data_IF_530266736004
#
_entry.id   IF_530266736004
#
_cell.length_a   1.000
_cell.length_b   1.000
_cell.length_c   1.000
_cell.angle_alpha   90.00
_cell.angle_beta   90.00
_cell.angle_gamma   90.00
#
_symmetry.space_group_name_H-M   'P 1'
#
loop_
_entity.id
_entity.type
_entity.pdbx_description
1 polymer ?
#
# COMPACT_ATOMS: atom_id res chain seq x y z
N UNK A 1 2.59 20.19 -23.91
CA UNK A 1 1.35 20.50 -22.98
C UNK A 1 1.30 18.93 -21.89
N UNK A 2 1.30 19.60 -20.71
CA UNK A 2 0.92 18.48 -19.58
C UNK A 2 -0.18 17.59 -20.24
N UNK A 3 0.03 16.16 -19.84
CA UNK A 3 -1.20 15.63 -20.53
C UNK A 3 -2.10 15.04 -18.97
N UNK A 4 -1.29 14.90 -17.89
CA UNK A 4 -1.64 14.74 -16.57
C UNK A 4 -1.03 15.54 -15.44
N UNK A 5 -1.88 14.69 -13.93
CA UNK A 5 -1.36 15.41 -13.21
C UNK A 5 -1.02 14.50 -11.71
N UNK A 6 -0.31 14.47 -11.20
CA UNK A 6 0.34 13.51 -10.01
C UNK A 6 0.66 13.86 -8.65
N UNK A 7 -0.31 13.45 -7.82
CA UNK A 7 0.33 13.62 -6.37
C UNK A 7 0.48 12.49 -5.80
N UNK A 8 1.58 12.59 -4.75
CA UNK A 8 1.76 11.34 -3.64
C UNK A 8 2.72 12.00 -1.90
N UNK A 9 2.21 10.88 -1.24
CA UNK A 9 3.35 11.43 -0.45
C UNK A 9 4.67 12.08 -0.43
N UNK A 10 5.71 10.85 -0.84
CA UNK A 10 6.66 11.09 -1.22
C UNK A 10 7.35 11.51 -2.84
N UNK A 11 8.06 12.68 -2.71
CA UNK A 11 8.84 12.83 -4.06
C UNK A 11 9.24 12.25 -5.13
N UNK A 12 9.69 10.99 -4.56
CA UNK A 12 10.29 9.79 -5.74
C UNK A 12 9.05 8.88 -5.85
N UNK A 13 7.70 8.85 -5.75
CA UNK A 13 6.92 8.33 -5.72
C UNK A 13 5.83 8.67 -6.63
N UNK A 14 5.51 10.19 -6.76
CA UNK A 14 5.14 11.40 -7.56
C UNK A 14 6.42 11.05 -8.78
N UNK A 15 7.21 10.63 -8.73
CA UNK A 15 8.45 11.35 -9.88
C UNK A 15 8.21 9.92 -10.37
N UNK A 16 7.90 8.89 -10.14
CA UNK A 16 8.04 7.35 -11.05
C UNK A 16 6.81 7.76 -11.66
N UNK A 17 5.29 7.92 -11.13
CA UNK A 17 4.35 8.11 -11.46
C UNK A 17 4.23 8.93 -13.02
N UNK A 18 4.75 9.82 -12.63
CA UNK A 18 5.38 11.51 -13.47
C UNK A 18 5.90 10.73 -14.64
N UNK A 19 6.67 10.13 -14.93
CA UNK A 19 7.25 9.45 -15.43
C UNK A 19 6.76 8.54 -16.54
N UNK A 20 5.74 7.72 -15.86
CA UNK A 20 5.14 6.56 -16.72
C UNK A 20 3.74 7.63 -17.47
N UNK A 21 3.19 8.81 -16.78
CA UNK A 21 2.90 9.48 -17.73
C UNK A 21 3.12 10.18 -18.69
N UNK A 22 4.68 11.01 -18.59
CA UNK A 22 4.89 10.96 -20.05
C UNK A 22 5.91 10.88 -20.93
N UNK A 23 5.94 9.18 -20.40
CA UNK A 23 6.06 8.12 -21.07
C UNK A 23 5.00 7.51 -22.03
N UNK A 24 3.48 8.19 -22.09
CA UNK A 24 2.66 8.35 -22.58
C UNK A 24 1.83 6.72 -22.25
N UNK A 25 2.11 6.21 -20.50
CA UNK A 25 0.86 5.57 -20.06
C UNK A 25 -0.38 6.26 -19.04
N UNK A 26 -1.67 5.57 -19.09
CA UNK A 26 -2.58 6.19 -18.67
C UNK A 26 -2.63 6.86 -16.96
N UNK A 27 -3.40 7.11 -16.71
CA UNK A 27 -3.72 7.32 -14.91
C UNK A 27 -3.39 6.20 -14.16
N UNK A 28 -4.31 4.68 -14.74
CA UNK A 28 -3.55 3.48 -14.16
C UNK A 28 -2.38 3.17 -14.05
N UNK A 29 -1.54 2.98 -15.36
CA UNK A 29 -0.40 2.82 -15.72
C UNK A 29 0.75 3.67 -14.56
N UNK A 30 0.45 5.15 -14.50
CA UNK A 30 1.07 5.92 -13.35
C UNK A 30 0.94 5.56 -11.82
N UNK A 31 -0.02 4.92 -11.79
CA UNK A 31 -1.25 4.37 -10.42
C UNK A 31 -0.13 2.96 -10.07
N UNK A 32 -0.05 2.35 -10.82
CA UNK A 32 0.82 1.13 -10.33
C UNK A 32 2.23 1.38 -10.44
N UNK A 33 2.62 2.39 -11.09
CA UNK A 33 4.23 2.74 -11.13
C UNK A 33 4.44 3.88 -9.82
N UNK A 34 3.86 4.17 -9.16
CA UNK A 34 3.75 5.06 -7.85
C UNK A 34 3.47 3.77 -6.55
N UNK A 35 2.18 2.81 -6.83
CA UNK A 35 2.37 1.84 -5.81
C UNK A 35 4.09 1.19 -5.64
N UNK A 36 4.35 0.80 -7.05
CA UNK A 36 5.88 0.11 -6.80
C UNK A 36 6.62 0.87 -5.67
N UNK A 37 6.76 1.90 -6.38
CA UNK A 37 7.82 2.86 -5.97
C UNK A 37 7.32 3.40 -4.41
N UNK A 38 6.20 3.11 -3.88
CA UNK A 38 5.80 3.68 -2.01
C UNK A 38 6.35 2.54 -1.55
N UNK A 39 6.67 1.45 -1.74
CA UNK A 39 6.43 0.32 -1.56
C UNK A 39 8.12 0.38 -1.02
N UNK A 40 8.81 1.36 -1.56
CA UNK A 40 10.38 1.58 -1.36
C UNK A 40 10.46 2.89 -0.58
N UNK A 41 9.62 3.74 -1.09
CA UNK A 41 10.58 5.40 -0.50
C UNK A 41 9.57 5.65 1.14
N UNK A 42 8.43 4.77 1.43
CA UNK A 42 7.65 5.06 2.50
C UNK A 42 7.19 3.45 3.03
N UNK A 43 8.39 2.48 2.87
CA UNK A 43 7.82 1.47 3.41
C UNK A 43 7.18 0.87 5.12
N UNK A 44 6.88 1.78 5.85
CA UNK A 44 6.79 2.16 7.45
C UNK A 44 4.96 1.98 6.84
N UNK A 45 4.29 2.70 5.79
CA UNK A 45 2.69 2.81 5.70
C UNK A 45 2.43 1.81 4.01
N UNK A 46 3.26 1.56 3.35
CA UNK A 46 3.25 0.49 1.81
C UNK A 46 4.41 -0.61 1.58
N UNK A 47 3.28 -1.64 1.20
CA UNK A 47 4.57 -2.77 1.39
C UNK A 47 3.02 -4.14 -0.05
N UNK A 48 3.82 -4.67 -0.59
CA UNK A 48 3.40 -5.62 -1.59
C UNK A 48 2.87 -6.68 -0.52
N UNK A 49 2.78 -6.66 0.68
CA UNK A 49 2.66 -7.62 1.65
C UNK A 49 1.31 -7.24 2.85
N UNK A 50 0.68 -6.13 1.85
CA UNK A 50 -0.48 -5.38 2.23
C UNK A 50 -1.73 -5.28 1.61
N UNK A 51 -2.63 -4.62 1.23
CA UNK A 51 -3.63 -4.44 0.76
C UNK A 51 -3.86 -2.70 0.70
N UNK A 52 -5.07 -2.56 0.34
CA UNK A 52 -6.25 -1.31 0.02
C UNK A 52 -7.00 -0.84 -1.05
N UNK A 53 -7.11 -0.15 -1.32
CA UNK A 53 -8.34 0.33 -2.29
C UNK A 53 -7.78 1.40 -3.64
N UNK A 54 -8.52 1.17 -4.53
CA UNK A 54 -8.13 2.29 -5.79
C UNK A 54 -9.84 2.54 -6.40
N UNK A 55 -9.98 4.17 -5.88
CA UNK A 55 -11.12 4.62 -6.62
C UNK A 55 -10.93 4.87 -8.28
N UNK A 56 -11.42 4.27 -9.17
CA UNK A 56 -10.97 4.30 -10.32
C UNK A 56 -11.65 5.58 -11.28
N UNK A 57 -12.29 6.20 -12.09
CA UNK A 57 -12.96 7.06 -12.61
C UNK A 57 -12.79 7.27 -14.47
N UNK A 58 -13.19 5.77 -14.99
CA UNK A 58 -12.81 5.77 -16.52
C UNK A 58 -13.30 6.49 -17.33
N UNK A 59 -12.95 7.06 -18.51
CA UNK A 59 -13.94 7.75 -18.91
C UNK A 59 -15.16 7.51 -19.41
N UNK A 60 -16.28 8.76 -18.92
CA UNK A 60 -17.46 8.36 -19.23
C UNK A 60 -18.01 7.00 -18.77
N UNK A 61 -17.41 6.41 -17.71
CA UNK A 61 -18.03 4.80 -17.07
C UNK A 61 -18.43 6.12 -15.32
N UNK A 62 -19.17 4.96 -14.91
CA UNK A 62 -18.98 5.82 -13.31
C UNK A 62 -17.94 4.96 -12.77
N UNK A 63 -17.77 5.67 -11.52
CA UNK A 63 -16.78 5.57 -10.69
C UNK A 63 -16.25 4.24 -10.04
N UNK A 64 -15.67 3.26 -9.96
CA UNK A 64 -15.58 2.02 -9.98
C UNK A 64 -14.59 2.20 -8.68
N UNK A 65 -15.09 1.07 -7.80
CA UNK A 65 -13.85 1.12 -6.11
C UNK A 65 -13.19 -0.36 -6.77
N UNK A 66 -12.03 -0.41 -6.55
CA UNK A 66 -11.34 -1.94 -5.98
C UNK A 66 -11.12 -1.57 -5.01
N UNK A 67 -11.25 -3.38 -4.05
CA UNK A 67 -11.20 -3.71 -3.17
C UNK A 67 -10.37 -4.82 -3.05
N UNK A 68 -8.98 -4.10 -2.72
CA UNK A 68 -8.02 -5.45 -2.10
C UNK A 68 -7.51 -5.30 -1.30
N UNK A 69 -8.07 -5.05 0.16
CA UNK A 69 -7.67 -4.93 1.23
C UNK A 69 -7.69 -6.34 1.47
N UNK A 70 -6.85 -6.57 2.60
CA UNK A 70 -6.39 -7.83 3.36
C UNK A 70 -7.49 -8.17 4.60
N UNK A 71 -7.24 -9.63 3.68
CA UNK A 71 -8.41 -10.92 3.73
C UNK A 71 -7.92 -11.58 5.31
N UNK A 72 -8.51 -12.32 6.12
CA UNK A 72 -8.36 -13.19 6.98
C UNK A 72 -8.21 -14.21 6.61
N UNK A 73 -7.04 -14.71 6.91
CA UNK A 73 -6.88 -16.22 6.78
C UNK A 73 -7.69 -17.13 6.65
N UNK A 74 -8.02 -18.03 5.48
CA UNK A 74 -9.18 -19.12 5.37
C UNK A 74 -9.18 -20.13 6.57
N UNK A 75 -7.85 -20.22 6.97
CA UNK A 75 -7.97 -21.46 8.12
C UNK A 75 -7.56 -21.04 9.34
N UNK A 76 -8.11 -20.99 10.57
CA UNK A 76 -8.18 -20.44 11.67
C UNK A 76 -6.92 -21.53 12.19
N UNK A 77 -5.79 -21.01 12.56
CA UNK A 77 -4.95 -21.95 13.42
C UNK A 77 -5.25 -21.86 14.78
N UNK A 78 -4.75 -22.55 15.55
CA UNK A 78 -4.99 -22.71 17.18
C UNK A 78 -3.66 -21.36 17.83
N UNK A 79 -4.16 -20.58 18.75
CA UNK A 79 -3.28 -19.34 19.32
C UNK A 79 -1.88 -19.77 19.81
N UNK A 80 -1.78 -21.25 19.75
CA UNK A 80 -0.37 -21.43 20.05
C UNK A 80 0.53 -21.97 19.06
N UNK A 81 -0.07 -22.23 17.49
CA UNK A 81 0.41 -22.09 16.42
C UNK A 81 1.00 -21.00 15.83
N UNK A 82 0.62 -19.91 16.30
CA UNK A 82 0.69 -18.73 16.00
C UNK A 82 1.88 -18.03 16.76
N UNK A 83 2.82 -17.60 15.63
CA UNK A 83 3.84 -16.79 16.19
C UNK A 83 3.39 -15.41 16.46
N UNK A 84 3.63 -14.49 17.52
CA UNK A 84 3.37 -13.36 17.62
C UNK A 84 4.39 -13.32 19.26
N UNK A 85 4.95 -11.88 19.13
CA UNK A 85 5.50 -11.49 20.10
C UNK A 85 5.44 -9.75 20.79
N UNK A 86 5.66 -9.19 21.15
CA UNK A 86 5.63 -7.95 21.66
C UNK A 86 6.85 -7.29 21.51
N UNK A 87 7.06 -5.88 21.04
CA UNK A 87 7.89 -5.44 20.37
C UNK A 87 7.60 -3.70 21.07
N UNK A 88 8.21 -3.60 21.94
CA UNK A 88 8.34 -2.12 22.19
C UNK A 88 9.24 -1.25 21.49
N UNK A 89 8.26 -0.06 20.48
CA UNK A 89 9.55 0.61 20.02
C UNK A 89 9.47 2.45 20.83
N UNK A 90 10.73 2.77 21.17
CA UNK A 90 10.81 3.79 21.81
C UNK A 90 11.19 4.82 20.25
N UNK A 91 9.93 6.02 20.75
CA UNK A 91 10.19 7.24 20.16
C UNK A 91 10.99 8.23 20.83
N UNK A 92 11.54 8.10 21.64
CA UNK A 92 12.32 8.98 22.72
C UNK A 92 11.47 9.71 23.95
N UNK A 93 10.32 10.62 23.21
CA UNK A 93 9.25 10.79 24.42
C UNK A 93 7.96 10.47 24.45
N UNK A 94 8.03 8.99 23.38
CA UNK A 94 6.50 7.97 23.77
C UNK A 94 7.26 6.51 23.47
N UNK A 95 6.80 5.90 24.21
CA UNK A 95 7.04 4.17 23.74
C UNK A 95 5.71 3.65 23.52
N UNK A 96 5.54 2.88 22.64
CA UNK A 96 4.29 2.23 22.26
C UNK A 96 4.98 0.73 21.73
N UNK A 97 3.75 -0.15 22.60
CA UNK A 97 3.70 -1.18 22.16
C UNK A 97 2.99 -1.98 20.66
N UNK A 98 4.05 -2.60 20.05
CA UNK A 98 3.53 -3.20 18.76
C UNK A 98 3.54 -5.08 18.86
N UNK A 99 2.36 -5.34 18.32
CA UNK A 99 2.20 -7.11 18.23
C UNK A 99 2.76 -7.05 17.04
N UNK A 100 4.05 -8.25 16.62
CA UNK A 100 4.70 -8.66 15.42
C UNK A 100 4.47 -10.17 15.57
N UNK A 101 5.01 -10.51 14.52
CA UNK A 101 5.14 -11.87 14.01
C UNK A 101 3.90 -12.43 13.29
N UNK A 102 4.44 -13.41 12.64
CA UNK A 102 3.67 -13.91 11.62
C UNK A 102 2.73 -14.16 11.73
N UNK A 103 1.87 -14.10 12.65
CA UNK A 103 0.28 -14.05 13.41
C UNK A 103 -0.24 -12.82 13.44
N UNK A 104 0.46 -11.67 12.91
CA UNK A 104 -0.16 -10.36 12.59
C UNK A 104 -0.22 -9.91 11.16
N UNK A 105 0.03 -10.82 10.28
CA UNK A 105 -0.25 -11.20 9.04
C UNK A 105 -1.47 -11.95 8.69
N UNK A 106 -2.07 -11.06 7.57
CA UNK A 106 -3.39 -11.06 6.84
C UNK A 106 -2.84 -11.35 5.71
N UNK A 107 -4.07 -12.28 4.51
CA UNK A 107 -3.46 -12.52 3.50
C UNK A 107 -3.27 -10.63 2.33
N UNK A 108 -2.49 -11.29 2.04
CA UNK A 108 -2.44 -9.65 1.22
C UNK A 108 -2.80 -9.68 -0.15
N UNK A 109 -4.07 -8.39 -0.20
CA UNK A 109 -4.95 -8.33 -1.23
C UNK A 109 -4.20 -8.39 -2.88
#
# INVERSE_FOLDING_TARGET
MSKGIVTAGHPQTAAAAAQILSAGGNAFDAAIAALFSVCVTEPALASLGGGGFLMASPSSDKPILFDFFVQTPRQRKSIEDVKTEKFICDFGDAQQEFIIGSGTCAVPG
#
